data_IF_303009622680
#
_entry.id   IF_303009622680
#
_cell.length_a   1.000
_cell.length_b   1.000
_cell.length_c   1.000
_cell.angle_alpha   90.00
_cell.angle_beta   90.00
_cell.angle_gamma   90.00
#
_symmetry.space_group_name_H-M   'P 1'
#
loop_
_entity.id
_entity.type
_entity.pdbx_description
1 polymer ?
#
# COMPACT_ATOMS: atom_id res chain seq x y z
N UNK A 1 14.80 18.41 2.52
CA UNK A 1 14.18 17.64 3.14
C UNK A 1 12.93 18.42 4.20
N UNK A 2 11.83 19.03 3.44
CA UNK A 2 11.31 19.94 4.23
C UNK A 2 9.78 19.97 2.98
N UNK A 3 8.61 19.49 3.62
CA UNK A 3 7.77 19.66 3.33
C UNK A 3 7.15 20.96 2.85
N UNK A 4 7.53 22.16 1.80
CA UNK A 4 7.12 23.12 1.79
C UNK A 4 5.63 23.32 1.53
N UNK A 5 4.87 22.38 1.43
CA UNK A 5 3.27 22.68 0.98
C UNK A 5 2.72 23.35 2.07
N UNK A 6 2.20 24.54 1.91
CA UNK A 6 1.01 25.07 2.75
C UNK A 6 0.33 23.93 3.33
N UNK A 7 0.30 24.39 4.22
CA UNK A 7 -1.44 23.36 5.03
C UNK A 7 -2.29 23.67 4.26
N UNK A 8 -2.88 22.98 3.05
CA UNK A 8 -4.37 23.21 2.51
C UNK A 8 -5.07 23.03 3.36
N UNK A 9 -6.03 23.88 4.09
CA UNK A 9 -6.90 23.77 5.22
C UNK A 9 -6.34 23.34 6.65
N UNK A 10 -4.85 23.48 6.98
CA UNK A 10 -4.53 24.34 8.32
C UNK A 10 -4.56 22.20 8.99
N UNK A 11 -4.72 21.28 8.18
CA UNK A 11 -4.57 19.82 8.73
C UNK A 11 -3.04 19.27 8.90
N UNK A 12 -2.49 19.50 9.89
CA UNK A 12 -0.92 18.39 10.14
C UNK A 12 -0.82 17.53 11.23
N UNK A 13 -0.01 16.49 11.04
CA UNK A 13 0.16 15.74 12.20
C UNK A 13 1.24 15.48 12.68
N UNK A 14 1.41 15.73 14.05
CA UNK A 14 2.54 16.35 14.96
C UNK A 14 3.27 14.60 15.38
N UNK A 15 4.38 14.41 14.76
CA UNK A 15 5.54 13.65 15.29
C UNK A 15 6.37 13.65 16.28
N UNK A 16 6.88 13.86 17.05
CA UNK A 16 8.16 13.86 17.96
C UNK A 16 8.03 15.05 17.65
N UNK A 17 7.11 16.24 17.90
CA UNK A 17 7.15 17.43 18.25
C UNK A 17 7.34 18.21 16.73
N UNK A 18 7.30 17.62 15.98
CA UNK A 18 7.62 18.20 14.72
C UNK A 18 6.18 17.81 13.79
N UNK A 19 5.82 19.00 13.05
CA UNK A 19 4.60 19.32 12.29
C UNK A 19 5.06 18.60 10.65
N UNK A 20 4.26 16.99 10.67
CA UNK A 20 3.86 16.57 9.13
C UNK A 20 2.88 16.40 8.64
N UNK A 21 3.18 16.82 7.51
CA UNK A 21 2.38 16.57 6.42
C UNK A 21 1.44 14.87 6.40
N UNK A 22 -0.10 14.60 5.77
CA UNK A 22 0.00 13.56 6.42
C UNK A 22 0.51 12.45 5.31
N UNK A 23 1.26 12.46 4.26
CA UNK A 23 1.73 11.62 3.67
C UNK A 23 3.34 11.62 4.29
N UNK A 24 3.71 12.74 4.82
CA UNK A 24 5.56 12.23 5.22
C UNK A 24 4.97 11.32 6.63
N UNK A 25 4.15 11.97 7.50
CA UNK A 25 3.66 11.43 8.73
C UNK A 25 3.50 9.79 8.11
N UNK A 26 2.68 9.02 7.39
CA UNK A 26 2.52 7.93 7.13
C UNK A 26 3.46 7.10 6.32
N UNK A 27 4.76 8.02 5.58
CA UNK A 27 5.61 7.05 4.87
C UNK A 27 6.80 7.49 5.96
N UNK A 28 6.80 7.84 7.30
CA UNK A 28 7.54 7.73 7.85
C UNK A 28 7.35 6.53 8.88
N UNK A 29 5.88 6.00 9.23
CA UNK A 29 5.51 4.66 9.86
C UNK A 29 5.44 3.68 9.21
N UNK A 30 5.87 3.94 7.46
CA UNK A 30 6.14 2.64 6.93
C UNK A 30 3.98 1.93 6.88
N UNK A 31 3.77 3.04 6.70
CA UNK A 31 1.66 2.99 6.60
C UNK A 31 1.43 2.91 4.77
N UNK A 32 2.31 2.87 3.49
CA UNK A 32 1.98 3.34 2.65
C UNK A 32 1.60 2.22 1.93
N UNK A 33 0.59 2.24 0.88
CA UNK A 33 0.15 1.01 0.27
C UNK A 33 1.10 1.09 -1.35
N UNK A 34 1.79 -0.23 -1.21
CA UNK A 34 2.53 -0.41 -2.24
C UNK A 34 1.88 -0.50 -3.88
N UNK A 35 0.45 -0.52 -4.22
CA UNK A 35 -0.21 -0.31 -4.87
C UNK A 35 -0.38 1.27 -5.50
N UNK A 36 -0.64 2.15 -4.47
CA UNK A 36 -1.04 3.50 -5.03
C UNK A 36 -0.04 4.41 -4.33
N UNK A 37 0.82 4.24 -3.29
CA UNK A 37 1.88 4.62 -2.53
C UNK A 37 0.95 5.96 -2.03
N UNK A 38 -0.54 5.84 -1.55
CA UNK A 38 -0.87 6.46 -0.26
C UNK A 38 -0.91 5.65 0.65
N UNK A 39 -1.30 6.78 1.80
CA UNK A 39 -1.10 6.49 3.40
C UNK A 39 -2.19 5.34 3.35
N UNK A 40 -2.51 4.15 4.18
CA UNK A 40 -3.33 3.33 4.49
C UNK A 40 -3.90 4.06 6.10
N UNK A 41 -5.15 4.65 5.82
CA UNK A 41 -5.60 5.00 6.69
C UNK A 41 -6.73 4.01 7.51
N UNK A 42 -6.32 3.00 8.01
CA UNK A 42 -6.98 1.80 8.10
C UNK A 42 -6.80 0.33 8.57
N UNK A 43 -8.33 -0.50 7.49
CA UNK A 43 -7.58 -2.05 7.27
C UNK A 43 -6.25 -1.99 6.15
N UNK A 44 -5.35 -2.67 6.70
CA UNK A 44 -4.58 -2.57 5.04
C UNK A 44 -4.35 -4.55 5.21
N UNK A 45 -3.81 -5.00 3.94
CA UNK A 45 -3.63 -6.39 3.68
C UNK A 45 -2.12 -6.29 3.49
N UNK A 46 -1.26 -6.65 4.78
CA UNK A 46 -0.21 -7.39 4.32
C UNK A 46 0.87 -8.70 4.06
N UNK A 47 1.12 -8.25 3.02
CA UNK A 47 1.97 -9.63 2.02
C UNK A 47 3.00 -9.06 1.36
N UNK A 48 4.16 -9.84 1.22
CA UNK A 48 5.06 -10.15 0.25
C UNK A 48 6.17 -8.99 1.12
N UNK A 49 6.26 -8.42 2.30
CA UNK A 49 6.82 -7.65 3.58
C UNK A 49 6.38 -6.09 2.96
N UNK A 50 5.00 -5.98 2.17
CA UNK A 50 4.61 -4.82 1.81
C UNK A 50 3.03 -4.57 2.42
N UNK A 51 2.35 -3.46 2.64
CA UNK A 51 0.95 -3.34 2.76
C UNK A 51 0.23 -2.50 1.44
N UNK A 52 -0.79 -2.85 1.57
CA UNK A 52 -1.51 -2.54 0.31
C UNK A 52 -2.71 -2.24 0.78
N UNK A 53 -4.23 -1.62 0.27
CA UNK A 53 -4.92 -1.41 0.58
C UNK A 53 -5.81 -2.55 0.02
N UNK A 54 -6.91 -3.13 0.52
CA UNK A 54 -7.56 -4.41 0.45
C UNK A 54 -8.23 -4.26 -1.13
N UNK A 55 -8.51 -2.68 -1.97
CA UNK A 55 -8.93 -2.44 -2.94
C UNK A 55 -7.56 -3.14 -4.04
N UNK A 56 -6.51 -2.27 -3.74
CA UNK A 56 -4.99 -2.40 -4.63
C UNK A 56 -4.68 -3.67 -4.37
N UNK A 57 -4.40 -4.58 -3.55
CA UNK A 57 -4.01 -6.22 -3.44
C UNK A 57 -4.93 -6.84 -4.62
N UNK A 58 -4.66 -6.19 -5.65
CA UNK A 58 -4.65 -7.58 -6.75
C UNK A 58 -3.92 -8.17 -7.64
N UNK A 59 -4.39 -9.34 -8.28
CA UNK A 59 -3.59 -10.45 -9.55
C UNK A 59 -2.61 -9.52 -9.86
N UNK A 60 -1.45 -9.72 -10.52
CA UNK A 60 -0.65 -8.21 -11.70
C UNK A 60 -0.66 -8.90 -12.72
N UNK A 61 -1.45 -10.04 -13.27
CA UNK A 61 -1.99 -10.36 -14.84
C UNK A 61 -3.63 -9.91 -14.89
N UNK A 62 -4.66 -10.21 -13.85
CA UNK A 62 -5.52 -10.23 -14.67
C UNK A 62 -6.52 -9.00 -13.75
N UNK A 63 -5.50 -8.31 -12.83
CA UNK A 63 -6.35 -7.46 -11.73
C UNK A 63 -7.21 -8.09 -10.63
N UNK A 64 -7.77 -8.76 -10.65
CA UNK A 64 -8.47 -9.89 -9.69
C UNK A 64 -8.23 -9.21 -8.27
N UNK A 65 -9.34 -8.54 -7.30
CA UNK A 65 -8.83 -8.86 -5.90
C UNK A 65 -8.47 -10.14 -5.44
N UNK A 66 -7.44 -10.08 -4.93
CA UNK A 66 -6.69 -11.04 -3.72
C UNK A 66 -6.80 -10.83 -1.95
N UNK A 67 -7.74 -10.06 -1.87
CA UNK A 67 -8.40 -10.20 -0.71
C UNK A 67 -8.96 -10.87 -0.32
N UNK A 68 -9.76 -11.84 -0.87
CA UNK A 68 -10.46 -12.81 -0.45
C UNK A 68 -10.15 -14.00 -1.01
N UNK A 69 -9.45 -14.72 -0.42
CA UNK A 69 -8.91 -16.31 -0.69
C UNK A 69 -7.36 -16.41 -0.52
N UNK A 70 -6.65 -17.36 -1.21
CA UNK A 70 -5.44 -17.93 -1.26
C UNK A 70 -5.12 -17.31 -2.64
N UNK A 71 -3.74 -16.55 -2.52
CA UNK A 71 -3.01 -15.59 -4.04
C UNK A 71 -1.43 -16.51 -3.66
N UNK A 72 -0.34 -16.20 -4.45
CA UNK A 72 0.74 -17.12 -4.83
C UNK A 72 1.46 -15.88 -5.27
N UNK A 73 2.86 -15.45 -4.41
CA UNK A 73 3.39 -14.49 -4.84
C UNK A 73 4.63 -14.93 -5.72
N UNK A 74 4.90 -14.18 -6.70
CA UNK A 74 5.88 -14.46 -7.70
C UNK A 74 6.77 -13.01 -8.29
N UNK A 75 7.96 -13.16 -8.35
CA UNK A 75 8.70 -12.08 -8.19
C UNK A 75 7.97 -10.73 -7.78
N UNK A 76 8.24 -10.62 -6.73
CA UNK A 76 7.56 -9.57 -6.10
C UNK A 76 6.41 -8.90 -6.29
N UNK A 77 5.37 -9.76 -7.25
CA UNK A 77 4.37 -9.37 -7.79
C UNK A 77 3.12 -10.74 -7.13
N UNK A 78 2.21 -10.16 -6.69
CA UNK A 78 0.82 -10.75 -6.19
C UNK A 78 0.03 -11.91 -7.52
N UNK A 79 -0.43 -13.18 -7.56
CA UNK A 79 -1.24 -13.44 -8.66
C UNK A 79 -2.20 -14.16 -7.79
N UNK A 80 -3.15 -14.26 -8.86
CA UNK A 80 -4.10 -15.32 -8.21
C UNK A 80 -3.92 -16.81 -8.99
N UNK A 81 -4.61 -17.62 -7.66
CA UNK A 81 -3.90 -18.90 -8.00
C UNK A 81 -4.42 -19.69 -9.64
N UNK A 82 -5.41 -19.08 -10.31
CA UNK A 82 -5.66 -19.57 -11.59
C UNK A 82 -4.53 -19.17 -12.57
N UNK A 83 -3.94 -17.77 -12.32
CA UNK A 83 -2.90 -17.51 -13.40
C UNK A 83 -1.65 -17.75 -12.81
N UNK A 84 -0.98 -17.72 -11.44
CA UNK A 84 -0.17 -18.52 -11.27
C UNK A 84 0.22 -19.88 -11.89
N UNK A 85 -0.75 -20.76 -11.87
CA UNK A 85 -0.56 -22.04 -12.71
C UNK A 85 -0.49 -22.11 -14.22
N UNK A 86 -1.63 -21.11 -14.52
CA UNK A 86 -1.13 -20.57 -16.16
C UNK A 86 0.32 -19.94 -16.51
N UNK A 87 0.83 -19.05 -15.72
CA UNK A 87 2.00 -18.42 -16.04
C UNK A 87 3.14 -19.22 -16.03
N UNK A 88 3.19 -19.83 -14.76
CA UNK A 88 4.38 -20.23 -14.74
C UNK A 88 4.38 -22.12 -13.91
N UNK A 89 3.21 -22.41 -14.24
CA UNK A 89 3.08 -24.07 -14.35
C UNK A 89 3.28 -24.67 -15.79
#
# INVERSE_FOLDING_TARGET
>A
MECFTPFVNGSFFEHDGQPYCEVHYHERRGSLCSGCQKPITGRCITAMAKKFHPEHFVCAFCLKQLNKGTFKEQNDKPYCQNCFIKLFS
#
